data_IF_205272939963
#
_entry.id   IF_205272939963
#
_cell.length_a   1.000
_cell.length_b   1.000
_cell.length_c   1.000
_cell.angle_alpha   90.00
_cell.angle_beta   90.00
_cell.angle_gamma   90.00
#
_symmetry.space_group_name_H-M   'P 1'
#
loop_
_entity.id
_entity.type
_entity.pdbx_description
1 polymer ?
#
# COMPACT_ATOMS: atom_id res chain seq x y z
N UNK A 1 -1.42 1.66 -13.83
CA UNK A 1 0.22 1.88 -13.42
C UNK A 1 0.24 0.48 -12.84
N UNK A 2 1.66 0.44 -12.61
CA UNK A 2 2.25 -1.14 -12.52
C UNK A 2 3.12 -0.57 -11.94
N UNK A 3 2.80 -0.78 -10.51
CA UNK A 3 3.82 -0.69 -9.22
C UNK A 3 4.53 0.86 -9.25
N UNK A 4 3.75 1.73 -9.34
CA UNK A 4 4.40 3.26 -9.61
C UNK A 4 5.44 3.65 -8.10
N UNK A 5 5.39 2.78 -7.39
CA UNK A 5 6.24 3.02 -6.45
C UNK A 5 7.82 2.34 -6.33
N UNK A 6 7.76 1.56 -7.23
CA UNK A 6 9.26 1.05 -7.38
C UNK A 6 10.71 1.96 -7.35
N UNK A 7 10.46 2.83 -7.74
CA UNK A 7 11.76 3.27 -7.81
C UNK A 7 11.17 5.22 -6.95
N UNK A 8 10.60 4.73 -6.37
CA UNK A 8 10.00 5.98 -5.45
C UNK A 8 10.38 5.80 -3.98
N UNK A 9 10.70 7.06 -3.26
CA UNK A 9 10.68 6.86 -2.02
C UNK A 9 9.68 7.11 -1.34
N UNK A 10 9.54 6.63 0.20
CA UNK A 10 8.33 6.90 0.93
C UNK A 10 7.97 8.47 0.69
N UNK A 11 8.55 9.42 0.96
CA UNK A 11 8.53 10.76 0.72
C UNK A 11 7.82 10.98 -0.84
N UNK A 12 8.52 10.77 -2.04
CA UNK A 12 7.93 10.75 -3.38
C UNK A 12 6.79 9.58 -3.23
N UNK A 13 6.43 8.71 -3.05
CA UNK A 13 5.44 7.80 -3.09
C UNK A 13 4.12 8.85 -2.51
N UNK A 14 3.91 9.61 -1.29
CA UNK A 14 3.01 10.85 -0.50
C UNK A 14 3.19 11.63 -1.52
N UNK A 15 4.01 12.30 -2.51
CA UNK A 15 3.82 13.64 -3.52
C UNK A 15 3.09 12.93 -4.60
N UNK A 16 3.21 11.39 -5.14
CA UNK A 16 2.65 10.45 -6.32
C UNK A 16 1.22 10.71 -5.83
N UNK A 17 0.68 10.40 -4.15
CA UNK A 17 -0.36 10.48 -4.06
C UNK A 17 -1.40 11.19 -4.18
N UNK A 18 -0.73 12.41 -3.63
CA UNK A 18 -1.55 13.48 -3.97
C UNK A 18 -1.43 14.15 -5.45
N UNK A 19 -0.97 13.83 -6.49
CA UNK A 19 -1.29 13.73 -7.97
C UNK A 19 -2.00 13.63 -8.25
N UNK A 20 -1.98 11.87 -7.78
CA UNK A 20 -3.23 10.85 -8.59
C UNK A 20 -4.28 11.77 -7.61
N UNK A 21 -4.67 11.78 -6.23
CA UNK A 21 -6.28 12.29 -5.92
C UNK A 21 -6.20 14.06 -6.77
N UNK A 22 -5.71 14.71 -7.08
CA UNK A 22 -5.98 16.18 -8.15
C UNK A 22 -6.57 15.86 -8.94
N UNK A 23 -6.03 14.74 -9.75
CA UNK A 23 -5.96 14.24 -11.57
C UNK A 23 -7.65 13.34 -11.26
N UNK A 24 -7.75 12.69 -10.24
CA UNK A 24 -9.02 11.81 -10.08
C UNK A 24 -10.31 13.00 -9.61
N UNK A 25 -9.88 13.55 -8.77
CA UNK A 25 -10.80 14.91 -8.38
C UNK A 25 -11.11 15.44 -10.16
N UNK A 26 -10.13 15.43 -10.63
CA UNK A 26 -10.37 16.28 -12.20
C UNK A 26 -10.95 15.05 -13.35
N UNK A 27 -11.62 14.15 -12.90
CA UNK A 27 -12.39 13.39 -13.85
C UNK A 27 -11.63 12.33 -14.43
N UNK A 28 -10.06 11.76 -14.36
CA UNK A 28 -9.09 10.89 -14.52
C UNK A 28 -9.69 9.91 -13.47
N UNK A 29 -9.08 8.42 -14.30
CA UNK A 29 -9.52 7.23 -13.30
C UNK A 29 -8.01 6.20 -13.70
N UNK A 30 -7.78 5.86 -12.65
CA UNK A 30 -6.38 4.75 -12.56
C UNK A 30 -6.75 3.55 -11.86
N UNK A 31 -6.35 3.04 -12.33
CA UNK A 31 -5.73 1.26 -12.01
C UNK A 31 -4.70 1.24 -11.46
N UNK A 32 -3.99 1.11 -10.34
CA UNK A 32 -3.25 0.56 -10.18
C UNK A 32 -2.38 -0.37 -8.98
N UNK A 33 -1.92 -1.28 -9.67
CA UNK A 33 -1.11 -2.35 -9.07
C UNK A 33 0.01 -1.70 -8.03
N UNK A 34 0.05 -2.18 -6.84
CA UNK A 34 0.73 -1.38 -5.27
C UNK A 34 0.85 -2.42 -4.51
N UNK A 35 1.90 -2.78 -4.37
CA UNK A 35 2.00 -3.17 -2.67
C UNK A 35 2.79 -1.88 -1.41
N UNK A 36 2.32 -0.39 -2.23
CA UNK A 36 3.00 -0.10 -0.86
C UNK A 36 1.55 0.35 -0.35
N UNK A 37 2.08 0.21 1.01
CA UNK A 37 0.91 0.82 2.37
C UNK A 37 0.55 2.34 1.84
N UNK A 38 1.32 3.36 1.51
CA UNK A 38 1.18 4.59 1.14
C UNK A 38 0.41 4.84 0.41
N UNK A 39 0.85 4.30 -0.90
CA UNK A 39 -0.26 4.33 -2.05
C UNK A 39 -1.89 3.47 -2.30
N UNK A 40 -1.94 2.65 -1.50
CA UNK A 40 -2.88 1.88 -0.58
C UNK A 40 -4.16 2.39 -0.40
N UNK A 41 -3.35 3.90 0.89
CA UNK A 41 -4.10 4.95 1.62
C UNK A 41 -4.24 6.14 1.34
N UNK A 42 -5.08 5.65 -0.36
CA UNK A 42 -5.61 6.86 -1.14
C UNK A 42 -7.37 6.78 -0.52
N UNK A 43 -7.86 8.08 -0.18
CA UNK A 43 -9.16 8.22 0.37
C UNK A 43 -9.86 7.94 -0.96
N UNK A 44 -11.34 6.84 -0.78
CA UNK A 44 -11.92 6.79 -1.71
C UNK A 44 -11.66 5.88 -2.51
N UNK A 45 -10.62 5.36 -2.34
CA UNK A 45 -9.94 3.94 -3.53
C UNK A 45 -11.24 2.92 -3.35
N UNK A 46 -11.04 1.76 -4.18
CA UNK A 46 -11.56 1.31 -4.26
C UNK A 46 -10.64 -0.19 -4.40
N UNK A 47 -10.15 -1.07 -3.09
CA UNK A 47 -9.06 -1.54 -2.94
C UNK A 47 -9.85 -3.32 -3.29
N UNK A 48 -8.94 -3.60 -3.97
CA UNK A 48 -9.04 -5.19 -4.22
C UNK A 48 -7.88 -6.15 -4.02
N UNK A 49 -7.91 -7.17 -2.93
CA UNK A 49 -6.43 -8.13 -2.92
C UNK A 49 -7.08 -9.11 -4.01
N UNK A 50 -5.74 -9.75 -4.60
CA UNK A 50 -5.49 -10.92 -5.50
C UNK A 50 -4.87 -11.84 -4.38
N UNK A 51 -5.50 -12.39 -3.70
CA UNK A 51 -5.15 -13.02 -2.97
C UNK A 51 -5.67 -14.74 -3.12
N UNK A 52 -5.30 -15.89 -2.73
CA UNK A 52 -5.22 -16.90 -3.07
C UNK A 52 -6.12 -17.46 -4.08
N UNK A 53 -5.74 -17.17 -5.44
CA UNK A 53 -6.38 -16.65 -7.10
C UNK A 53 -8.06 -16.24 -7.25
N UNK A 54 -8.01 -15.82 -6.08
CA UNK A 54 -9.88 -15.13 -6.29
C UNK A 54 -9.17 -13.62 -5.63
N UNK A 55 -9.94 -12.82 -6.70
CA UNK A 55 -10.36 -10.56 -6.70
C UNK A 55 -11.34 -11.01 -5.91
N UNK A 56 -11.12 -10.03 -4.54
CA UNK A 56 -11.57 -9.77 -3.54
C UNK A 56 -11.94 -8.28 -3.32
N UNK A 57 -12.36 -7.56 -2.97
CA UNK A 57 -13.11 -6.17 -2.19
C UNK A 57 -12.12 -6.97 -0.96
N UNK A 58 -11.39 -5.45 -0.59
CA UNK A 58 -10.90 -5.10 0.64
C UNK A 58 -10.40 -3.55 1.20
N UNK A 59 -10.74 -3.59 2.65
CA UNK A 59 -10.65 -2.24 3.50
C UNK A 59 -8.93 -2.04 3.26
N UNK A 60 -8.67 -0.80 3.53
CA UNK A 60 -6.71 -0.45 3.37
C UNK A 60 -6.15 -1.69 4.93
N UNK A 61 -6.88 -1.34 6.17
CA UNK A 61 -6.46 -2.08 7.08
C UNK A 61 -6.40 -3.54 6.80
N UNK A 62 -7.33 -4.14 6.11
CA UNK A 62 -6.98 -5.74 5.54
C UNK A 62 -5.77 -6.15 4.81
N UNK A 63 -5.43 -5.25 4.01
CA UNK A 63 -4.70 -5.30 3.15
C UNK A 63 -3.19 -6.39 4.12
N UNK A 64 -2.50 -7.03 3.55
CA UNK A 64 -1.25 -7.55 3.85
C UNK A 64 -0.46 -6.56 4.03
N UNK A 65 -0.04 -5.68 2.68
CA UNK A 65 0.89 -4.44 2.91
C UNK A 65 0.98 -3.45 4.05
N UNK A 66 -0.45 -3.07 4.76
CA UNK A 66 -0.85 -2.52 5.71
C UNK A 66 0.05 -3.13 6.95
N UNK A 67 -1.13 -4.95 6.96
CA UNK A 67 -0.26 -5.10 8.10
C UNK A 67 0.60 -5.60 8.59
N UNK A 68 1.41 -6.20 7.76
CA UNK A 68 2.98 -6.35 7.64
C UNK A 68 3.63 -4.96 8.15
N UNK A 69 3.81 -4.21 7.51
CA UNK A 69 4.11 -2.70 7.76
C UNK A 69 4.22 -2.42 9.04
N UNK A 70 2.88 -2.24 9.31
CA UNK A 70 2.38 -1.82 10.65
C UNK A 70 3.22 -2.71 11.53
N UNK A 71 2.82 -4.03 11.81
CA UNK A 71 3.49 -4.74 12.35
C UNK A 71 4.89 -5.16 12.95
N UNK A 72 5.75 -4.38 11.72
CA UNK A 72 6.93 -4.11 11.54
C UNK A 72 7.47 -3.08 11.93
N UNK A 73 6.50 -1.61 11.96
CA UNK A 73 6.88 -0.35 12.57
C UNK A 73 6.36 -0.64 13.94
N UNK A 74 5.38 -0.96 14.60
CA UNK A 74 5.04 -1.20 16.10
C UNK A 74 5.62 -2.24 16.62
N UNK A 75 6.39 -3.13 16.12
CA UNK A 75 7.08 -4.44 17.21
C UNK A 75 8.70 -4.45 16.28
N UNK A 76 9.47 -3.64 15.80
CA UNK A 76 10.45 -3.91 15.16
C UNK A 76 11.80 -4.66 15.81
N UNK A 77 11.64 -4.45 17.31
CA UNK A 77 12.81 -4.72 17.84
C UNK A 77 12.40 -6.52 18.05
N UNK A 78 11.45 -6.39 19.02
CA UNK A 78 11.01 -8.17 19.16
C UNK A 78 10.98 -8.68 18.01
N UNK A 79 10.46 -8.17 16.58
CA UNK A 79 10.66 -9.54 15.94
C UNK A 79 11.85 -9.49 15.06
N UNK A 80 12.80 -8.91 15.31
CA UNK A 80 14.21 -8.87 14.66
C UNK A 80 14.86 -9.56 15.75
N UNK A 81 14.48 -9.83 17.14
CA UNK A 81 15.05 -10.84 17.95
C UNK A 81 14.60 -12.05 17.43
N UNK A 82 13.02 -12.18 17.12
CA UNK A 82 12.19 -13.74 17.12
C UNK A 82 13.05 -14.13 15.44
N UNK A 83 13.50 -13.28 14.60
CA UNK A 83 14.04 -13.29 13.27
C UNK A 83 15.03 -13.78 13.35
N UNK A 84 16.43 -13.30 14.50
CA UNK A 84 17.71 -13.70 14.17
C UNK A 84 18.19 -14.64 15.35
N UNK A 85 17.27 -14.79 15.85
CA UNK A 85 17.32 -16.15 17.33
C UNK A 85 17.43 -17.59 16.75
N UNK A 86 17.80 -18.11 15.88
CA UNK A 86 18.28 -19.19 15.54
C UNK A 86 20.03 -19.11 15.48
#
# INVERSE_FOLDING_TARGET
MDEPEAALSPQRQLTLLLIIAEMAKNGSQFIIATHSPILLGLPGADIFSFSNSTISPASYEETESYQITKMFLENRERLLTELFEE
#
